data_IF_616605191084
#
_entry.id   IF_616605191084
#
_cell.length_a   1.000
_cell.length_b   1.000
_cell.length_c   1.000
_cell.angle_alpha   90.00
_cell.angle_beta   90.00
_cell.angle_gamma   90.00
#
_symmetry.space_group_name_H-M   'P 1'
#
loop_
_entity.id
_entity.type
_entity.pdbx_description
1 polymer ?
#
# COMPACT_ATOMS: atom_id res chain seq x y z
N UNK A 1 -17.70 -16.32 18.59
CA UNK A 1 -18.03 -14.75 18.89
C UNK A 1 -17.42 -13.99 18.54
N UNK A 2 -17.88 -13.08 17.27
CA UNK A 2 -17.34 -11.83 16.75
C UNK A 2 -16.83 -10.73 17.33
N UNK A 3 -15.31 -10.31 17.67
CA UNK A 3 -15.43 -8.87 17.80
C UNK A 3 -16.21 -7.61 17.77
N UNK A 4 -16.72 -6.90 19.09
CA UNK A 4 -17.77 -5.92 18.93
C UNK A 4 -17.67 -4.85 18.12
N UNK A 5 -16.13 -4.53 18.57
CA UNK A 5 -15.55 -3.14 18.01
C UNK A 5 -13.93 -3.33 17.72
N UNK A 6 -13.49 -2.44 17.52
CA UNK A 6 -11.95 -2.31 17.04
C UNK A 6 -11.29 -2.84 18.21
N UNK A 7 -11.19 -2.11 19.40
CA UNK A 7 -10.29 -2.61 20.30
C UNK A 7 -10.54 -3.92 20.87
N UNK A 8 -11.81 -4.92 20.95
CA UNK A 8 -11.78 -6.15 21.00
C UNK A 8 -11.37 -6.86 19.74
N UNK A 9 -11.28 -6.45 18.81
CA UNK A 9 -10.47 -7.02 17.67
C UNK A 9 -8.96 -7.06 17.58
N UNK A 10 -8.21 -5.83 18.08
CA UNK A 10 -6.98 -5.75 18.93
C UNK A 10 -6.89 -6.31 19.84
N UNK A 11 -7.39 -6.58 20.80
CA UNK A 11 -6.74 -7.62 22.04
C UNK A 11 -6.96 -9.14 21.54
N UNK A 12 -7.84 -9.04 20.63
CA UNK A 12 -8.23 -10.89 20.26
C UNK A 12 -6.79 -11.20 19.23
N UNK A 13 -6.35 -9.96 18.09
CA UNK A 13 -5.46 -10.50 17.24
C UNK A 13 -4.34 -10.57 18.31
N UNK A 14 -3.66 -9.54 19.25
CA UNK A 14 -2.51 -10.01 20.27
C UNK A 14 -2.42 -11.28 20.94
N UNK A 15 -3.58 -11.27 21.51
CA UNK A 15 -4.24 -12.53 22.13
C UNK A 15 -3.50 -13.76 21.54
N UNK A 16 -4.22 -14.11 20.55
CA UNK A 16 -4.03 -15.32 19.76
C UNK A 16 -2.90 -15.24 18.62
N UNK A 17 -2.15 -14.23 18.78
CA UNK A 17 -0.46 -14.43 18.18
C UNK A 17 -0.80 -13.89 16.65
N UNK A 18 -2.04 -12.88 15.97
CA UNK A 18 -2.23 -12.36 14.80
C UNK A 18 -0.81 -11.39 13.96
N UNK A 19 -1.32 -10.47 15.10
CA UNK A 19 -0.19 -9.14 14.77
C UNK A 19 -0.14 -8.17 16.70
N UNK A 20 1.44 -8.52 16.08
CA UNK A 20 2.15 -7.53 17.47
C UNK A 20 2.50 -6.02 16.75
N UNK A 21 2.69 -5.26 18.12
CA UNK A 21 3.57 -4.34 17.59
C UNK A 21 5.09 -4.34 17.20
N UNK A 22 5.24 -4.17 16.38
CA UNK A 22 6.82 -4.53 15.77
C UNK A 22 7.90 -3.45 17.01
N UNK A 23 8.53 -4.59 17.53
CA UNK A 23 9.99 -3.56 18.81
C UNK A 23 8.93 -3.57 20.36
N UNK A 24 8.00 -3.80 20.49
CA UNK A 24 6.99 -3.96 21.81
C UNK A 24 7.78 -3.97 22.93
N UNK A 25 8.98 -4.67 23.36
CA UNK A 25 10.50 -5.20 24.21
C UNK A 25 10.93 -3.72 24.44
N UNK A 26 10.83 -2.80 23.68
CA UNK A 26 11.87 -1.66 23.41
C UNK A 26 10.93 -0.35 23.10
N UNK A 27 9.35 -0.53 23.86
CA UNK A 27 8.51 0.17 23.50
C UNK A 27 7.26 0.52 22.45
N UNK A 28 7.67 -0.22 21.85
CA UNK A 28 7.67 -0.55 20.22
C UNK A 28 7.71 0.57 19.30
N UNK A 29 7.34 0.82 17.97
CA UNK A 29 7.56 1.59 17.15
C UNK A 29 5.79 1.98 16.34
N UNK A 30 5.42 3.16 16.69
CA UNK A 30 4.31 3.29 16.15
C UNK A 30 4.37 3.41 14.48
N UNK A 31 3.03 2.79 13.86
CA UNK A 31 2.48 2.35 13.05
C UNK A 31 3.31 1.07 12.34
N UNK A 32 4.26 0.38 13.20
CA UNK A 32 4.80 -1.41 12.56
C UNK A 32 4.40 -2.08 13.25
N UNK A 33 4.10 -3.22 12.40
CA UNK A 33 3.76 -3.94 13.14
C UNK A 33 4.08 -5.36 12.46
N UNK A 34 4.43 -6.51 13.18
CA UNK A 34 4.80 -7.53 13.47
C UNK A 34 3.71 -8.76 13.31
N UNK A 35 3.95 -9.74 12.19
CA UNK A 35 2.61 -10.35 11.87
C UNK A 35 3.53 -12.22 12.92
N UNK A 36 2.31 -12.27 13.82
CA UNK A 36 2.69 -12.99 14.28
C UNK A 36 2.60 -14.53 13.79
N UNK A 37 2.45 -15.71 14.49
CA UNK A 37 2.36 -17.15 14.24
C UNK A 37 1.40 -17.12 13.24
N UNK A 38 -0.31 -17.39 14.11
CA UNK A 38 -1.31 -16.98 12.93
C UNK A 38 -1.20 -15.88 11.99
N UNK A 39 -1.61 -14.70 12.38
CA UNK A 39 -1.42 -14.11 11.16
C UNK A 39 -0.40 -14.17 10.15
N UNK A 40 0.73 -14.37 10.13
CA UNK A 40 1.64 -14.87 9.09
C UNK A 40 1.45 -16.04 8.04
N UNK A 41 0.42 -17.45 8.50
CA UNK A 41 -0.24 -17.88 8.49
C UNK A 41 -1.56 -17.94 7.33
N UNK A 42 -2.14 -16.64 7.80
CA UNK A 42 -3.88 -16.20 7.62
C UNK A 42 -3.19 -15.25 6.28
N UNK A 43 -2.28 -14.60 6.49
CA UNK A 43 -1.53 -13.59 5.00
C UNK A 43 -1.03 -14.36 4.14
N UNK A 44 -0.35 -15.44 4.13
CA UNK A 44 0.04 -16.44 3.51
C UNK A 44 -0.86 -16.93 2.38
N UNK A 45 -1.97 -17.49 3.45
CA UNK A 45 -3.31 -18.15 2.61
C UNK A 45 -3.79 -17.35 1.94
N UNK A 46 -3.86 -16.07 2.12
CA UNK A 46 -4.81 -14.90 1.67
C UNK A 46 -3.80 -14.44 0.05
N UNK A 47 -2.58 -14.15 0.19
CA UNK A 47 -1.85 -14.78 -1.15
C UNK A 47 -1.53 -15.44 -1.49
N UNK A 48 -1.76 -16.37 -1.50
CA UNK A 48 -1.30 -17.66 -2.47
C UNK A 48 -2.73 -17.89 -3.01
N UNK A 49 -3.66 -17.62 -2.25
CA UNK A 49 -5.06 -17.52 -3.12
C UNK A 49 -5.19 -16.48 -4.21
N UNK A 50 -5.04 -15.15 -3.58
CA UNK A 50 -4.72 -13.95 -4.81
C UNK A 50 -4.04 -14.54 -6.01
N UNK A 51 -2.65 -15.03 -5.69
CA UNK A 51 -1.70 -15.31 -6.72
C UNK A 51 -2.20 -16.54 -7.36
N UNK A 52 -2.72 -17.37 -6.65
CA UNK A 52 -3.22 -18.52 -7.56
C UNK A 52 -4.60 -18.12 -9.08
N UNK A 53 -5.64 -17.20 -8.35
CA UNK A 53 -6.32 -16.87 -8.75
C UNK A 53 -6.10 -15.72 -9.93
N UNK A 54 -5.44 -14.90 -9.72
CA UNK A 54 -4.52 -14.20 -10.57
C UNK A 54 -3.61 -14.63 -11.60
N UNK A 55 -2.59 -15.59 -11.36
CA UNK A 55 -1.36 -15.47 -12.23
C UNK A 55 -1.65 -17.13 -12.64
N UNK A 56 -2.17 -17.94 -12.17
CA UNK A 56 -1.77 -19.54 -12.27
C UNK A 56 -3.08 -19.87 -12.99
N UNK A 57 -4.32 -19.06 -12.79
CA UNK A 57 -5.60 -19.63 -13.25
C UNK A 57 -5.92 -18.93 -14.65
N UNK A 58 -5.21 -17.83 -14.49
CA UNK A 58 -5.17 -16.86 -16.26
C UNK A 58 -4.07 -17.23 -17.04
N UNK A 59 -4.04 -17.43 -18.42
CA UNK A 59 -3.15 -17.45 -19.83
C UNK A 59 -2.30 -15.81 -19.64
N UNK A 60 -3.62 -15.16 -19.78
CA UNK A 60 -3.48 -13.59 -19.61
C UNK A 60 -2.68 -12.54 -18.69
N UNK A 61 -2.00 -13.60 -17.68
CA UNK A 61 -0.92 -12.43 -16.55
C UNK A 61 0.18 -12.56 -16.47
N UNK A 62 1.01 -12.55 -16.43
CA UNK A 62 2.46 -12.70 -15.54
C UNK A 62 3.17 -11.97 -14.45
N UNK A 63 3.53 -12.80 -13.77
CA UNK A 63 4.26 -12.64 -12.38
C UNK A 63 5.43 -11.85 -12.46
N UNK A 64 5.56 -10.91 -11.70
CA UNK A 64 6.68 -9.79 -11.01
C UNK A 64 6.90 -9.73 -9.76
N UNK A 65 8.37 -10.13 -9.58
CA UNK A 65 8.98 -9.50 -8.40
C UNK A 65 10.05 -8.16 -8.50
N UNK A 66 9.73 -6.98 -8.17
CA UNK A 66 10.82 -6.07 -8.48
C UNK A 66 11.05 -5.96 -7.02
N UNK A 67 12.62 -4.87 -7.10
CA UNK A 67 13.25 -4.29 -6.31
C UNK A 67 12.66 -2.90 -5.54
N UNK A 68 12.84 -3.49 -4.19
CA UNK A 68 12.30 -2.28 -2.91
C UNK A 68 12.95 -1.12 -3.36
N UNK A 69 14.13 -1.13 -3.11
CA UNK A 69 14.83 0.28 -3.46
C UNK A 69 14.71 1.03 -4.73
N UNK A 70 14.11 1.70 -5.31
CA UNK A 70 13.52 2.78 -6.49
C UNK A 70 14.45 3.69 -6.55
N UNK A 71 14.94 4.21 -8.14
CA UNK A 71 15.47 4.98 -8.51
C UNK A 71 14.59 6.26 -8.41
N UNK A 72 15.20 7.38 -8.14
CA UNK A 72 14.95 8.82 -7.38
C UNK A 72 14.03 9.21 -9.19
N UNK A 73 14.73 8.27 -10.15
CA UNK A 73 13.86 9.00 -12.01
C UNK A 73 12.87 8.12 -11.86
N UNK A 74 12.41 6.98 -11.59
CA UNK A 74 11.33 6.71 -11.56
C UNK A 74 9.99 7.29 -11.09
N UNK A 75 10.37 7.66 -10.01
CA UNK A 75 9.25 8.57 -8.64
C UNK A 75 9.39 9.68 -9.65
N UNK A 76 10.46 10.11 -9.69
CA UNK A 76 10.06 11.71 -10.66
C UNK A 76 9.00 11.62 -11.75
N UNK A 77 9.66 10.92 -12.90
CA UNK A 77 8.56 10.68 -14.04
C UNK A 77 7.23 10.49 -13.82
N UNK A 78 6.80 9.37 -12.58
CA UNK A 78 5.17 8.82 -12.12
C UNK A 78 4.91 10.21 -11.50
N UNK A 79 5.53 11.52 -11.24
CA UNK A 79 5.08 12.45 -10.75
C UNK A 79 5.33 12.70 -8.89
N UNK A 80 5.53 11.66 -8.23
CA UNK A 80 5.33 11.03 -6.99
C UNK A 80 6.46 11.95 -6.21
N UNK A 81 7.75 12.06 -6.49
CA UNK A 81 8.41 13.25 -5.94
C UNK A 81 7.90 14.66 -6.08
N UNK A 82 7.35 15.08 -6.70
CA UNK A 82 6.47 16.80 -6.31
C UNK A 82 5.19 16.54 -5.73
N UNK A 83 4.50 15.31 -5.75
CA UNK A 83 3.35 15.40 -5.16
C UNK A 83 2.70 14.41 -4.46
N UNK A 84 3.07 13.63 -4.38
CA UNK A 84 3.37 12.88 -2.79
C UNK A 84 4.03 12.89 -1.41
N UNK A 85 3.28 13.55 -1.16
CA UNK A 85 3.38 15.17 0.21
C UNK A 85 2.36 15.38 0.68
N UNK A 86 2.17 15.62 2.50
CA UNK A 86 0.84 15.58 2.81
C UNK A 86 1.39 17.64 3.59
N UNK A 87 0.51 18.28 3.79
CA UNK A 87 0.40 19.57 4.19
C UNK A 87 0.55 18.93 6.08
N UNK A 88 2.00 19.09 6.38
CA UNK A 88 2.06 18.75 8.15
C UNK A 88 1.95 20.64 8.95
N UNK A 89 1.77 20.83 9.69
CA UNK A 89 1.55 21.68 10.87
C UNK A 89 2.19 20.98 11.81
N UNK A 90 2.47 21.87 13.25
CA UNK A 90 3.00 21.59 13.93
C UNK A 90 2.15 22.43 15.21
N UNK A 91 1.40 21.72 16.27
CA UNK A 91 1.21 22.64 17.72
C UNK A 91 2.09 22.89 18.44
N UNK A 92 1.99 24.38 18.98
CA UNK A 92 2.36 24.71 19.64
C UNK A 92 2.44 24.67 21.05
N UNK A 93 0.94 24.61 21.01
CA UNK A 93 0.98 24.23 22.90
C UNK A 93 1.14 22.78 23.61
N UNK A 94 0.74 22.00 22.49
CA UNK A 94 0.75 20.59 22.45
C UNK A 94 2.54 19.65 22.26
N UNK A 95 2.90 20.84 21.18
CA UNK A 95 4.48 20.17 20.58
C UNK A 95 3.71 19.09 19.60
N UNK A 96 2.99 18.47 18.88
CA UNK A 96 2.26 17.72 18.48
C UNK A 96 2.38 18.04 16.80
N UNK A 97 2.52 16.87 16.09
CA UNK A 97 2.09 17.41 14.26
C UNK A 97 1.40 16.77 13.82
N UNK A 98 0.76 17.53 13.36
CA UNK A 98 -0.61 16.82 12.54
C UNK A 98 -0.46 17.23 11.01
N UNK A 99 -1.36 16.50 9.92
CA UNK A 99 -1.59 16.80 8.97
C UNK A 99 -2.77 17.47 8.84
N UNK A 100 -2.48 18.96 8.49
CA UNK A 100 -3.18 19.86 8.02
C UNK A 100 -4.79 20.36 8.53
N UNK A 101 -5.35 19.30 7.63
CA UNK A 101 -6.67 18.39 7.09
C UNK A 101 -7.30 17.66 8.65
N UNK A 102 -5.86 17.28 9.50
CA UNK A 102 -6.66 16.21 10.54
C UNK A 102 -5.99 16.95 11.90
N UNK A 103 -6.06 18.07 12.19
CA UNK A 103 -5.93 18.63 13.32
C UNK A 103 -6.78 18.31 13.97
N UNK A 104 -6.56 17.77 15.35
CA UNK A 104 -7.83 17.77 16.92
C UNK A 104 -8.31 19.08 17.39
N UNK A 105 -9.57 18.64 17.80
CA UNK A 105 -10.29 19.92 17.97
C UNK A 105 -10.31 20.67 19.04
N UNK A 106 -8.89 20.04 20.18
CA UNK A 106 -8.37 20.55 21.25
C UNK A 106 -6.91 21.65 21.13
N UNK A 107 -6.71 21.14 19.41
CA UNK A 107 -5.97 22.57 19.08
C UNK A 107 -6.21 23.51 18.62
N UNK A 108 -5.58 24.86 18.66
CA UNK A 108 -6.65 25.44 18.18
C UNK A 108 -5.80 26.63 17.16
N UNK A 109 -6.71 27.28 15.91
CA UNK A 109 -5.74 27.60 14.98
C UNK A 109 -4.31 28.50 15.21
N UNK A 110 -4.56 29.30 16.42
CA UNK A 110 -3.60 30.00 16.37
C UNK A 110 -2.01 29.59 17.00
N UNK A 111 -2.19 28.53 17.52
CA UNK A 111 -1.45 27.69 18.20
C UNK A 111 -0.55 26.86 16.85
N UNK A 112 -1.10 27.10 15.54
CA UNK A 112 -0.65 25.70 14.40
C UNK A 112 0.77 26.77 13.26
N UNK A 113 2.00 26.25 13.33
CA UNK A 113 2.55 26.91 12.27
C UNK A 113 1.70 26.98 10.97
N UNK A 114 2.80 27.16 10.37
CA UNK A 114 2.19 27.68 8.79
C UNK A 114 2.17 26.14 8.20
N UNK A 115 1.51 25.40 7.36
CA UNK A 115 1.41 24.07 6.56
C UNK A 115 2.63 24.46 5.72
N UNK A 116 3.46 22.91 5.56
CA UNK A 116 4.37 22.76 4.99
C UNK A 116 4.10 21.60 4.44
N UNK A 117 4.97 21.37 3.21
CA UNK A 117 4.80 20.03 2.50
C UNK A 117 5.62 19.27 2.92
N UNK A 118 5.27 17.89 3.52
CA UNK A 118 6.14 16.51 3.78
C UNK A 118 5.89 15.17 3.00
N UNK A 119 7.12 15.33 2.31
CA UNK A 119 7.01 14.27 1.43
C UNK A 119 6.86 12.92 2.16
N UNK A 120 5.74 11.79 2.12
CA UNK A 120 5.54 10.71 2.25
C UNK A 120 6.56 9.40 2.07
N UNK A 121 7.67 9.68 1.09
CA UNK A 121 8.59 8.63 1.10
C UNK A 121 9.73 8.69 1.85
N UNK A 122 10.75 7.32 2.03
CA UNK A 122 11.49 6.86 3.02
C UNK A 122 12.63 7.01 1.83
N UNK A 123 13.44 7.81 2.14
CA UNK A 123 14.79 8.33 1.90
C UNK A 123 15.61 7.07 2.54
N UNK A 124 16.84 6.42 1.59
CA UNK A 124 17.66 5.66 2.16
C UNK A 124 19.15 5.78 1.45
N UNK A 125 20.38 6.12 2.01
CA UNK A 125 21.31 6.06 1.35
C UNK A 125 22.18 5.00 0.50
N UNK A 126 22.60 4.51 -0.09
CA UNK A 126 22.89 3.44 -1.27
C UNK A 126 24.62 3.77 -1.47
N UNK A 127 25.47 2.66 -0.98
CA UNK A 127 26.81 2.81 -0.99
C UNK A 127 27.68 3.56 0.39
N UNK A 128 28.79 2.78 0.62
CA UNK A 128 29.16 3.43 1.83
C UNK A 128 29.36 4.88 2.50
N UNK A 129 29.32 6.05 1.01
CA UNK A 129 29.40 7.30 1.79
C UNK A 129 27.60 7.86 1.88
N UNK A 130 27.47 8.73 3.16
CA UNK A 130 26.69 9.51 3.43
C UNK A 130 26.61 10.97 3.14
N UNK A 131 26.85 11.19 1.84
CA UNK A 131 27.05 12.83 1.40
C UNK A 131 25.60 12.97 0.59
N UNK A 132 24.89 12.28 0.29
CA UNK A 132 23.62 12.49 -0.19
C UNK A 132 23.25 12.21 -1.46
N UNK A 133 24.52 12.24 -2.29
CA UNK A 133 25.04 12.06 -3.50
C UNK A 133 24.11 10.75 -4.44
N UNK A 134 24.43 9.80 -3.55
CA UNK A 134 23.66 8.80 -3.77
C UNK A 134 22.43 7.92 -2.90
N UNK A 135 21.32 8.06 -3.10
CA UNK A 135 20.55 7.46 -2.66
C UNK A 135 19.28 7.13 -3.45
N UNK A 136 18.45 6.23 -2.94
CA UNK A 136 17.40 5.64 -3.40
C UNK A 136 15.89 5.46 -2.54
N UNK A 137 15.25 5.59 -3.05
CA UNK A 137 13.37 5.35 -1.98
C UNK A 137 13.37 4.11 -1.97
N UNK A 138 12.63 4.14 -1.02
CA UNK A 138 11.92 2.65 -0.53
C UNK A 138 10.50 2.83 -1.31
N UNK A 139 10.15 2.08 -1.99
CA UNK A 139 8.83 2.07 -2.94
C UNK A 139 7.75 2.53 -2.11
N UNK A 140 7.09 3.82 -2.28
CA UNK A 140 5.98 3.79 -1.96
C UNK A 140 4.64 2.88 -2.37
N UNK A 141 5.00 2.24 -3.62
CA UNK A 141 3.30 1.18 -4.09
C UNK A 141 4.17 0.28 -5.22
N UNK A 142 4.10 -0.52 -5.30
CA UNK A 142 4.49 -1.55 -6.09
C UNK A 142 4.15 -1.15 -7.92
N UNK A 143 3.14 -0.59 -8.41
CA UNK A 143 2.77 -0.06 -9.68
C UNK A 143 3.93 0.20 -10.58
N UNK A 144 5.26 1.38 -10.08
CA UNK A 144 5.97 1.45 -10.92
C UNK A 144 7.13 1.02 -11.34
N UNK A 145 7.31 -0.28 -11.15
CA UNK A 145 8.17 -1.20 -11.36
C UNK A 145 7.30 -2.41 -12.21
N UNK A 146 6.02 -2.46 -12.46
CA UNK A 146 5.33 -3.14 -12.70
C UNK A 146 5.43 -1.75 -14.87
N UNK A 147 5.65 -0.63 -14.50
CA UNK A 147 5.25 -0.47 -15.62
C UNK A 147 6.79 -0.28 -16.05
N UNK A 148 8.06 0.14 -15.36
CA UNK A 148 9.55 0.10 -15.63
C UNK A 148 9.68 -1.57 -16.17
N UNK A 149 9.48 -2.18 -15.90
CA UNK A 149 8.97 -3.82 -16.53
C UNK A 149 8.65 -4.06 -17.64
N UNK A 150 7.42 -3.62 -18.05
CA UNK A 150 6.38 -3.55 -19.32
C UNK A 150 7.39 -4.38 -20.14
N UNK A 151 8.28 -3.49 -20.74
CA UNK A 151 8.95 -4.01 -22.13
C UNK A 151 9.72 -5.46 -21.56
N UNK A 152 10.64 -5.35 -20.22
CA UNK A 152 11.53 -6.44 -20.45
C UNK A 152 10.24 -8.16 -19.98
N UNK A 153 8.64 -7.65 -19.54
CA UNK A 153 7.60 -9.15 -19.66
C UNK A 153 7.73 -9.10 -20.67
N UNK A 154 7.33 -8.37 -22.33
CA UNK A 154 6.81 -8.36 -23.31
C UNK A 154 8.03 -8.97 -24.15
N UNK A 155 9.06 -8.47 -23.89
CA UNK A 155 10.42 -9.46 -24.56
C UNK A 155 10.70 -10.69 -23.86
N UNK A 156 10.82 -10.93 -22.61
CA UNK A 156 10.40 -12.09 -22.77
C UNK A 156 9.66 -13.58 -22.85
N UNK A 157 8.53 -12.81 -22.15
CA UNK A 157 7.21 -13.61 -22.77
C UNK A 157 6.90 -13.62 -23.64
N UNK A 158 6.82 -13.00 -24.91
CA UNK A 158 6.29 -12.94 -26.14
C UNK A 158 4.47 -12.79 -25.69
N UNK A 159 4.37 -11.67 -25.01
CA UNK A 159 3.04 -11.17 -24.46
C UNK A 159 2.53 -10.51 -25.64
N UNK A 160 1.08 -10.40 -26.05
CA UNK A 160 0.34 -8.78 -26.64
C UNK A 160 -0.33 -8.35 -26.07
N UNK A 161 -0.94 -7.64 -26.19
CA UNK A 161 -2.21 -6.88 -25.31
C UNK A 161 -3.36 -7.27 -26.13
N UNK A 162 -4.37 -7.94 -24.50
CA UNK A 162 -3.90 -7.39 -23.51
C UNK A 162 -3.68 -8.49 -22.78
N UNK A 163 -2.38 -7.86 -21.76
CA UNK A 163 -2.17 -9.17 -20.69
C UNK A 163 -1.92 -8.51 -19.57
N UNK A 164 -1.66 -9.00 -18.43
CA UNK A 164 -1.26 -8.37 -17.04
C UNK A 164 0.09 -8.71 -16.19
N UNK A 165 0.45 -7.59 -15.69
CA UNK A 165 1.48 -8.19 -14.59
C UNK A 165 0.79 -8.03 -13.23
N UNK A 166 1.52 -8.79 -12.61
CA UNK A 166 0.61 -8.92 -10.98
C UNK A 166 1.93 -9.14 -10.62
N UNK A 167 2.11 -8.28 -9.13
CA UNK A 167 3.12 -8.36 -8.28
C UNK A 167 2.36 -8.47 -6.33
N UNK A 168 2.72 -9.19 -5.86
CA UNK A 168 3.38 -8.97 -4.25
C UNK A 168 4.05 -8.83 -3.44
N UNK A 169 4.27 -7.83 -3.13
CA UNK A 169 5.26 -7.00 -2.18
C UNK A 169 5.42 -6.15 -1.52
N UNK A 170 6.33 -5.56 -0.96
CA UNK A 170 6.41 -4.32 0.24
C UNK A 170 5.90 -3.28 -0.09
N UNK A 171 5.31 -2.04 0.28
CA UNK A 171 5.55 -0.68 0.17
C UNK A 171 5.78 0.18 1.45
N UNK A 172 6.24 1.56 1.25
CA UNK A 172 6.46 2.01 2.34
C UNK A 172 6.30 3.77 2.25
N UNK A 173 4.79 4.34 3.37
CA UNK A 173 4.78 5.66 3.36
C UNK A 173 5.23 5.83 4.71
N UNK A 174 5.92 7.06 4.78
CA UNK A 174 6.29 7.79 6.65
C UNK A 174 4.67 8.41 6.23
N UNK A 175 3.81 8.25 6.82
CA UNK A 175 2.88 8.26 6.85
C UNK A 175 2.56 9.12 8.45
N UNK A 176 2.17 10.88 8.38
CA UNK A 176 1.82 11.37 9.26
C UNK A 176 0.83 11.23 10.42
N UNK A 177 -0.35 11.02 10.24
CA UNK A 177 -1.19 10.34 11.43
C UNK A 177 -1.80 9.06 10.63
N UNK A 178 -0.90 8.17 12.00
CA UNK A 178 -1.25 6.89 12.12
C UNK A 178 -2.99 6.53 12.52
N UNK A 179 -3.53 5.83 11.63
CA UNK A 179 -4.86 5.21 11.69
C UNK A 179 -4.72 3.82 12.87
N UNK A 180 -6.09 3.94 13.38
CA UNK A 180 -5.36 2.72 14.53
C UNK A 180 -5.24 1.48 14.03
N UNK A 181 -4.61 0.49 14.75
CA UNK A 181 -3.84 -0.77 14.50
C UNK A 181 -3.30 -0.47 12.86
N UNK A 182 -3.41 -2.05 11.85
CA UNK A 182 -3.39 -1.66 10.84
C UNK A 182 -4.03 -1.39 10.12
N UNK A 183 -4.84 -0.26 9.86
CA UNK A 183 -5.35 -0.02 9.00
C UNK A 183 -4.58 1.57 7.66
N UNK A 184 -3.88 1.88 9.16
CA UNK A 184 -2.94 3.29 7.98
C UNK A 184 -1.34 2.83 8.80
N UNK A 185 -0.59 2.23 8.13
CA UNK A 185 0.61 1.65 8.61
C UNK A 185 1.90 2.45 8.24
N UNK A 186 3.07 2.59 8.29
CA UNK A 186 4.27 2.91 7.74
C UNK A 186 4.91 1.58 6.40
N UNK A 187 4.99 0.05 7.08
CA UNK A 187 5.02 -0.38 6.26
C UNK A 187 4.10 -1.47 5.85
N UNK A 188 4.07 -1.62 4.48
CA UNK A 188 2.65 -2.67 4.64
C UNK A 188 2.92 -3.60 3.19
N UNK A 189 2.16 -4.37 2.76
CA UNK A 189 1.89 -5.52 1.52
C UNK A 189 0.84 -4.75 0.26
N UNK A 190 0.85 -4.75 -0.87
CA UNK A 190 0.40 -5.13 -1.73
C UNK A 190 0.42 -6.02 -2.67
N UNK A 191 -1.02 -6.05 -2.73
CA UNK A 191 -0.69 -7.65 -4.17
C UNK A 191 -1.42 -6.64 -5.05
N UNK A 192 -0.63 -5.96 -6.43
CA UNK A 192 -1.25 -5.24 -7.51
C UNK A 192 -1.26 -5.84 -8.81
N UNK A 193 -2.21 -5.93 -9.24
CA UNK A 193 -2.25 -6.05 -10.18
C UNK A 193 -2.71 -5.03 -11.92
N UNK A 194 -1.41 -4.65 -12.87
CA UNK A 194 -1.88 -3.75 -14.36
C UNK A 194 -1.97 -4.21 -14.91
N UNK A 195 -3.13 -4.05 -15.91
CA UNK A 195 -3.59 -5.20 -16.80
C UNK A 195 -3.72 -3.77 -18.63
N UNK A 196 -3.05 -4.40 -19.31
CA UNK A 196 -2.66 -3.66 -20.55
C UNK A 196 -3.59 -4.05 -21.81
N UNK A 197 -4.35 -3.12 -22.30
CA UNK A 197 -5.17 -3.31 -22.71
C UNK A 197 -5.65 -2.22 -24.57
N UNK A 198 -5.72 -2.71 -25.65
CA UNK A 198 -6.42 -2.23 -26.82
C UNK A 198 -6.63 -0.53 -26.20
N UNK A 199 -6.69 0.51 -26.32
CA UNK A 199 -7.00 1.52 -26.81
C UNK A 199 -8.33 1.67 -26.93
N UNK A 200 -9.67 2.36 -25.53
CA UNK A 200 -10.89 2.16 -26.45
C UNK A 200 -11.82 0.53 -25.71
N UNK A 201 -10.79 -0.47 -25.11
CA UNK A 201 -11.65 -1.69 -24.97
C UNK A 201 -11.51 -1.87 -23.28
N UNK A 202 -10.96 -0.81 -22.13
CA UNK A 202 -10.81 -0.83 -21.43
C UNK A 202 -11.75 -0.73 -20.41
N UNK A 203 -13.28 0.16 -20.69
CA UNK A 203 -14.54 -0.56 -19.84
C UNK A 203 -14.73 -1.75 -19.91
N UNK A 204 -14.54 -2.25 -20.90
CA UNK A 204 -15.19 -3.60 -20.32
C UNK A 204 -14.34 -4.97 -19.98
N UNK A 205 -12.96 -4.61 -20.27
CA UNK A 205 -11.86 -5.17 -19.17
C UNK A 205 -12.23 -4.89 -17.68
N UNK A 206 -12.34 -3.25 -17.31
CA UNK A 206 -12.52 -3.35 -15.82
C UNK A 206 -14.06 -4.00 -15.57
N UNK A 207 -15.15 -3.74 -16.29
CA UNK A 207 -15.84 -4.89 -15.96
C UNK A 207 -15.65 -6.01 -15.32
N UNK A 208 -14.86 -6.84 -16.32
CA UNK A 208 -14.48 -8.23 -16.41
C UNK A 208 -14.03 -8.24 -14.93
N UNK A 209 -12.75 -7.97 -14.63
CA UNK A 209 -11.94 -7.52 -13.47
C UNK A 209 -12.90 -6.78 -11.98
N UNK A 210 -14.03 -6.16 -11.93
CA UNK A 210 -14.49 -5.77 -11.02
C UNK A 210 -14.88 -7.21 -10.67
N UNK A 211 -15.97 -8.07 -11.75
CA UNK A 211 -16.54 -9.05 -11.36
C UNK A 211 -15.70 -10.57 -11.04
N UNK A 212 -14.92 -10.73 -11.41
CA UNK A 212 -13.82 -11.64 -11.17
C UNK A 212 -13.23 -11.51 -9.47
N UNK A 213 -13.13 -9.96 -9.10
CA UNK A 213 -12.84 -9.70 -8.19
C UNK A 213 -13.43 -9.63 -6.87
N UNK A 214 -14.67 -9.26 -7.04
CA UNK A 214 -15.98 -9.92 -6.52
C UNK A 214 -15.94 -11.08 -5.95
N UNK A 215 -16.06 -11.88 -7.12
CA UNK A 215 -16.60 -13.58 -6.94
C UNK A 215 -15.25 -13.96 -5.65
N UNK A 216 -14.18 -13.77 -5.87
CA UNK A 216 -12.54 -13.79 -5.48
C UNK A 216 -12.82 -13.77 -4.02
N UNK A 217 -13.36 -12.08 -3.81
CA UNK A 217 -13.44 -11.94 -2.35
C UNK A 217 -14.73 -12.91 -1.27
N UNK A 218 -15.81 -12.89 -2.39
CA UNK A 218 -16.96 -13.97 -2.27
C UNK A 218 -16.43 -15.53 -1.50
N UNK A 219 -15.49 -15.59 -2.16
CA UNK A 219 -14.42 -17.04 -2.07
C UNK A 219 -14.04 -17.01 -1.07
N UNK A 220 -13.78 -15.72 -0.27
CA UNK A 220 -12.56 -15.81 0.99
C UNK A 220 -13.85 -15.64 1.99
N UNK A 221 -14.76 -15.60 1.64
CA UNK A 221 -15.70 -15.19 3.05
C UNK A 221 -16.28 -13.89 3.20
N UNK A 222 -16.24 -12.67 2.67
CA UNK A 222 -16.59 -11.68 2.32
C UNK A 222 -17.76 -11.44 1.28
N UNK A 223 -19.18 -10.71 1.88
CA UNK A 223 -20.18 -10.72 1.57
C UNK A 223 -20.05 -9.36 0.24
N UNK A 224 -20.79 -9.93 -0.44
CA UNK A 224 -20.78 -8.38 -1.74
C UNK A 224 -21.50 -7.45 -1.00
N UNK A 225 -21.67 -7.03 -0.39
CA UNK A 225 -22.63 -5.90 0.15
C UNK A 225 -21.36 -4.90 0.85
N UNK A 226 -21.10 -5.60 1.39
CA UNK A 226 -19.70 -5.05 1.98
C UNK A 226 -18.46 -4.62 1.22
N UNK A 227 -17.95 -5.40 -0.42
CA UNK A 227 -17.16 -5.25 -1.17
C UNK A 227 -17.52 -4.00 -1.96
N UNK A 228 -18.78 -3.79 -1.94
CA UNK A 228 -19.22 -2.37 -2.98
C UNK A 228 -18.67 -1.63 -1.85
N UNK A 229 -18.67 -0.93 -0.89
CA UNK A 229 -17.91 -0.06 -0.61
C UNK A 229 -15.98 0.33 -0.72
N UNK A 230 -15.85 -0.98 -0.72
CA UNK A 230 -14.40 -0.76 -1.19
C UNK A 230 -13.91 -0.45 -2.47
N UNK A 231 -14.65 -0.95 -3.94
CA UNK A 231 -15.12 -0.52 -5.51
C UNK A 231 -14.67 1.00 -5.21
N UNK A 232 -15.82 1.73 -4.69
CA UNK A 232 -15.72 3.30 -4.53
C UNK A 232 -14.62 3.82 -4.40
N UNK A 233 -13.82 3.28 -3.04
CA UNK A 233 -12.51 3.77 -2.25
C UNK A 233 -11.62 3.26 -3.32
N UNK A 234 -11.54 2.85 -4.58
CA UNK A 234 -10.46 3.17 -5.55
C UNK A 234 -11.21 3.52 -6.92
N UNK A 235 -12.44 4.23 -6.79
CA UNK A 235 -12.44 5.18 -7.42
C UNK A 235 -12.44 6.15 -7.79
N UNK A 236 -12.05 7.11 -6.51
CA UNK A 236 -11.50 8.25 -5.98
C UNK A 236 -10.11 8.70 -6.01
N UNK A 237 -9.32 7.69 -6.84
CA UNK A 237 -7.80 8.06 -7.01
C UNK A 237 -8.26 8.86 -7.91
N UNK A 238 -7.76 10.12 -7.78
CA UNK A 238 -7.16 11.36 -8.30
C UNK A 238 -6.68 11.44 -9.90
N UNK A 239 -7.81 12.21 -10.78
CA UNK A 239 -7.31 12.21 -11.86
C UNK A 239 -6.43 13.77 -11.68
#
# INVERSE_FOLDING_TARGET
>A
MSAKNIDELIALCKRRGFIFQSSEIYGGTQGLYDYGPLGVELKNNIKNSWWKSTVYERDDVEGLDAAILTKQSVLKHSGHEDTFSDPLVDCKSCGERFRADQVPDYCKKEDLTEPRQFNLMFKTNVGPVDDGSSFAYLRPETAQQIFTNFKNVVDSTARNIPFGIAQIGKAFRNEITLKSFIFRVREFEQMELEFFVVPGTDEDWHKEWVESRLVWWENQGVSRAVSYTHLRAHETGSY
#
